data_IF_090608060216
#
_entry.id   IF_090608060216
#
_cell.length_a   1.000
_cell.length_b   1.000
_cell.length_c   1.000
_cell.angle_alpha   90.00
_cell.angle_beta   90.00
_cell.angle_gamma   90.00
#
_symmetry.space_group_name_H-M   'P 1'
#
loop_
_entity.id
_entity.type
_entity.pdbx_description
1 polymer ?
#
# COMPACT_ATOMS: atom_id res chain seq x y z
N UNK A 1 -7.77 7.24 -3.63
CA UNK A 1 -8.97 6.67 -3.88
C UNK A 1 -10.19 8.08 -4.04
N UNK A 2 -9.38 9.13 -3.93
CA UNK A 2 -10.28 10.49 -4.27
C UNK A 2 -11.74 10.44 -5.46
N UNK A 3 -11.24 10.11 -6.47
CA UNK A 3 -11.67 9.87 -7.38
C UNK A 3 -12.88 8.78 -7.88
N UNK A 4 -12.67 7.51 -7.29
CA UNK A 4 -13.33 6.32 -7.56
C UNK A 4 -15.03 6.16 -6.74
N UNK A 5 -15.50 5.52 -7.88
CA UNK A 5 -16.72 4.59 -7.39
C UNK A 5 -16.98 3.38 -6.86
N UNK A 6 -16.86 3.14 -5.72
CA UNK A 6 -16.60 2.21 -4.38
C UNK A 6 -17.13 0.70 -5.61
N UNK A 7 -18.51 0.70 -6.33
CA UNK A 7 -19.25 -0.19 -6.80
C UNK A 7 -18.63 -0.52 -7.80
N UNK A 8 -18.27 0.29 -8.59
CA UNK A 8 -17.56 0.13 -9.90
C UNK A 8 -16.55 -0.48 -9.73
N UNK A 9 -15.35 0.13 -8.97
CA UNK A 9 -14.23 -0.50 -8.49
C UNK A 9 -14.13 -1.71 -7.95
N UNK A 10 -15.25 -2.68 -7.44
CA UNK A 10 -15.38 -3.72 -6.52
C UNK A 10 -15.83 -4.54 -8.12
N UNK A 11 -16.66 -4.13 -8.93
CA UNK A 11 -16.66 -5.26 -10.02
C UNK A 11 -15.77 -5.34 -11.18
N UNK A 12 -14.81 -4.60 -11.17
CA UNK A 12 -13.79 -3.82 -12.11
C UNK A 12 -11.97 -4.77 -11.26
N UNK A 13 -12.29 -4.76 -10.25
CA UNK A 13 -11.23 -5.58 -9.32
C UNK A 13 -11.70 -6.94 -9.29
N UNK A 14 -12.73 -7.63 -9.16
CA UNK A 14 -13.15 -9.22 -9.17
C UNK A 14 -13.33 -9.52 -10.69
N UNK A 15 -13.41 -9.09 -11.54
CA UNK A 15 -13.27 -9.28 -12.73
C UNK A 15 -11.98 -9.34 -13.60
N UNK A 16 -10.87 -8.67 -12.82
CA UNK A 16 -9.47 -8.27 -13.25
C UNK A 16 -9.06 -9.55 -12.48
N UNK A 17 -9.17 -9.99 -11.46
CA UNK A 17 -9.02 -10.85 -10.61
C UNK A 17 -9.09 -12.62 -10.61
N UNK A 18 -10.56 -12.59 -11.14
CA UNK A 18 -10.91 -13.89 -11.95
C UNK A 18 -9.95 -14.02 -13.04
N UNK A 19 -10.06 -13.02 -13.74
CA UNK A 19 -8.54 -13.00 -15.14
C UNK A 19 -7.10 -13.50 -14.86
N UNK A 20 -6.87 -12.57 -13.79
CA UNK A 20 -5.48 -13.07 -13.45
C UNK A 20 -5.51 -14.48 -12.52
N UNK A 21 -7.05 -15.10 -12.11
CA UNK A 21 -6.59 -16.48 -11.55
C UNK A 21 -6.46 -16.40 -9.67
N UNK A 22 -6.82 -15.53 -9.17
CA UNK A 22 -6.86 -15.12 -7.78
C UNK A 22 -5.43 -14.39 -7.31
N UNK A 23 -4.97 -13.86 -8.20
CA UNK A 23 -3.11 -13.52 -8.21
C UNK A 23 -3.62 -11.93 -7.43
N UNK A 24 -4.72 -11.05 -7.64
CA UNK A 24 -4.49 -9.81 -8.01
C UNK A 24 -4.40 -8.99 -6.22
N UNK A 25 -3.56 -8.50 -5.97
CA UNK A 25 -3.30 -7.48 -4.52
C UNK A 25 -3.87 -6.09 -4.72
N UNK A 26 -5.09 -5.77 -3.79
CA UNK A 26 -5.87 -4.38 -4.08
C UNK A 26 -4.91 -3.44 -3.12
N UNK A 27 -4.56 -2.21 -3.47
CA UNK A 27 -4.19 -1.26 -2.58
C UNK A 27 -5.07 -0.19 -2.66
N UNK A 28 -5.24 0.12 -1.20
CA UNK A 28 -5.94 1.20 -1.15
C UNK A 28 -5.89 2.39 -0.15
N UNK A 29 -6.06 3.56 -0.40
CA UNK A 29 -5.47 4.66 0.85
C UNK A 29 -6.39 5.96 0.74
N UNK A 30 -5.99 6.66 1.40
CA UNK A 30 -6.23 8.35 1.02
C UNK A 30 -6.04 8.87 -0.10
N UNK A 31 -4.79 8.52 -0.50
CA UNK A 31 -4.43 9.26 -1.64
C UNK A 31 -3.10 9.93 -1.35
N UNK A 32 -2.28 10.55 -2.47
CA UNK A 32 -1.32 10.93 -2.13
C UNK A 32 -1.90 12.41 -2.07
N UNK A 33 -0.76 13.68 -1.32
CA UNK A 33 -0.68 15.22 -1.96
C UNK A 33 -0.65 15.24 -3.46
N UNK A 34 -1.45 16.17 -4.10
CA UNK A 34 -1.98 16.22 -5.44
C UNK A 34 -0.80 17.15 -6.00
N UNK A 35 -1.00 17.09 -7.06
CA UNK A 35 0.29 18.38 -8.33
C UNK A 35 -1.00 19.20 -8.40
N UNK A 36 -2.34 18.65 -8.78
CA UNK A 36 -3.78 19.77 -9.11
C UNK A 36 -4.11 20.44 -7.72
N UNK A 37 -4.34 22.04 -7.29
CA UNK A 37 -5.37 22.63 -6.72
C UNK A 37 -6.71 22.09 -6.34
N UNK A 38 -6.79 21.39 -5.46
CA UNK A 38 -8.10 21.00 -5.11
C UNK A 38 -8.72 19.93 -6.07
N UNK A 39 -8.06 19.31 -6.36
CA UNK A 39 -8.03 18.19 -7.99
C UNK A 39 -9.60 17.30 -7.86
N UNK A 40 -9.70 17.06 -6.20
CA UNK A 40 -11.62 16.46 -6.06
C UNK A 40 -12.40 17.38 -6.34
N UNK A 41 -12.41 18.57 -6.44
CA UNK A 41 -13.41 19.54 -6.81
C UNK A 41 -13.22 19.80 -8.47
N UNK A 42 -12.39 19.94 -8.82
CA UNK A 42 -12.12 20.04 -10.09
C UNK A 42 -12.53 18.89 -11.21
N UNK A 43 -12.23 17.44 -11.01
CA UNK A 43 -12.46 15.97 -11.35
C UNK A 43 -14.19 15.96 -10.69
N UNK A 44 -14.49 16.76 -10.38
CA UNK A 44 -16.23 16.45 -10.44
C UNK A 44 -16.89 15.62 -9.18
N UNK A 45 -16.04 15.54 -7.55
CA UNK A 45 -16.12 15.21 -6.51
C UNK A 45 -16.33 16.88 -5.84
N UNK A 46 -18.18 16.49 -5.15
CA UNK A 46 -17.75 17.56 -4.08
C UNK A 46 -17.24 17.32 -2.44
N UNK A 47 -16.83 17.70 -2.07
CA UNK A 47 -16.61 17.59 -0.51
C UNK A 47 -17.77 17.83 0.59
N UNK A 48 -18.66 16.55 1.26
CA UNK A 48 -19.37 17.04 1.78
C UNK A 48 -19.38 17.90 3.37
N UNK A 49 -20.27 18.80 3.62
CA UNK A 49 -19.83 19.68 4.48
C UNK A 49 -19.13 19.23 5.88
N UNK A 50 -17.99 19.63 6.57
CA UNK A 50 -17.77 19.39 8.09
C UNK A 50 -16.85 17.91 7.54
N UNK A 51 -16.88 16.94 6.23
CA UNK A 51 -16.26 16.35 5.96
C UNK A 51 -14.54 16.12 5.49
N UNK A 52 -13.63 15.68 5.74
CA UNK A 52 -12.32 15.56 5.22
C UNK A 52 -12.17 14.54 4.05
N UNK A 53 -11.34 14.82 3.08
CA UNK A 53 -11.26 13.39 2.44
C UNK A 53 -10.63 12.54 2.75
N UNK A 54 -9.50 12.61 3.62
CA UNK A 54 -9.47 11.35 4.91
C UNK A 54 -10.76 10.29 4.80
N UNK A 55 -11.62 11.29 5.35
CA UNK A 55 -13.27 10.29 5.78
C UNK A 55 -13.83 9.66 5.12
N UNK A 56 -13.85 10.66 3.30
CA UNK A 56 -14.54 9.71 2.28
C UNK A 56 -13.69 8.91 1.65
N UNK A 57 -12.22 8.80 1.87
CA UNK A 57 -11.70 7.79 1.42
C UNK A 57 -11.68 6.69 2.04
N UNK A 58 -11.77 6.72 3.34
CA UNK A 58 -11.98 5.44 4.34
C UNK A 58 -13.09 5.29 4.39
N UNK A 59 -14.48 5.93 3.89
CA UNK A 59 -15.75 5.17 3.42
C UNK A 59 -15.99 4.81 2.53
N UNK A 60 -15.18 4.82 1.27
CA UNK A 60 -14.98 3.93 -0.28
C UNK A 60 -14.78 3.07 -0.07
N UNK A 61 -13.34 2.40 0.99
CA UNK A 61 -12.41 1.94 0.97
C UNK A 61 -13.75 0.59 1.54
N UNK A 62 -14.15 0.99 3.21
CA UNK A 62 -15.11 0.20 3.62
C UNK A 62 -16.61 0.21 2.64
N UNK A 63 -16.78 0.91 1.75
CA UNK A 63 -17.98 0.27 0.63
C UNK A 63 -17.53 -0.80 -0.16
N UNK A 64 -16.13 -0.60 -0.99
CA UNK A 64 -15.23 -1.41 -1.62
C UNK A 64 -15.39 -3.05 -0.93
N UNK A 65 -15.12 -2.70 0.13
CA UNK A 65 -14.85 -4.20 0.73
C UNK A 65 -16.12 -4.89 1.12
N UNK A 66 -17.32 -4.41 1.19
CA UNK A 66 -18.43 -4.25 1.97
C UNK A 66 -18.79 -5.07 0.10
N UNK A 67 -18.54 -4.79 -0.92
CA UNK A 67 -19.15 -4.48 -2.17
C UNK A 67 -18.50 -6.75 -2.51
N UNK A 68 -16.71 -6.47 -1.99
CA UNK A 68 -16.21 -7.48 -2.72
C UNK A 68 -16.26 -8.38 -1.54
N UNK A 69 -17.19 -8.61 -0.82
CA UNK A 69 -17.57 -9.39 0.20
C UNK A 69 -18.80 -9.93 -0.22
N UNK A 70 -19.58 -9.36 -1.05
CA UNK A 70 -20.77 -9.70 -2.00
C UNK A 70 -21.71 -9.98 -1.03
N UNK A 71 -21.62 -8.92 0.09
CA UNK A 71 -22.36 -8.53 0.62
C UNK A 71 -24.05 -7.63 -0.12
N UNK A 72 -25.17 -7.68 -0.16
CA UNK A 72 -26.13 -7.11 -0.36
C UNK A 72 -26.26 -5.98 -0.46
N UNK A 73 -26.74 -5.17 -1.38
CA UNK A 73 -26.84 -3.77 -1.17
C UNK A 73 -27.79 -3.15 -2.15
N UNK A 74 -28.76 -3.57 -2.94
CA UNK A 74 -29.99 -3.28 -3.04
C UNK A 74 -31.32 -4.36 -3.67
N UNK A 75 -32.22 -3.79 -3.68
CA UNK A 75 -33.34 -4.52 -3.41
C UNK A 75 -33.78 -4.57 -4.89
N UNK A 76 -34.22 -5.86 -5.17
CA UNK A 76 -34.57 -6.16 -6.83
C UNK A 76 -36.36 -5.45 -7.04
N UNK A 77 -36.04 -5.27 -8.40
CA UNK A 77 -37.90 -4.85 -8.51
C UNK A 77 -38.23 -6.10 -9.40
N UNK A 78 -39.34 -6.49 -8.31
CA UNK A 78 -40.27 -7.80 -8.72
C UNK A 78 -41.16 -7.56 -9.70
N UNK A 79 -41.04 -6.65 -9.98
CA UNK A 79 -42.29 -6.51 -11.52
C UNK A 79 -41.75 -6.70 -12.56
N UNK A 80 -40.51 -6.44 -12.15
CA UNK A 80 -39.25 -6.39 -13.71
C UNK A 80 -39.02 -7.96 -14.25
N UNK A 81 -39.17 -8.08 -15.51
CA UNK A 81 -38.84 -9.20 -16.13
C UNK A 81 -37.21 -9.69 -16.26
N UNK A 82 -36.79 -8.57 -15.33
CA UNK A 82 -34.72 -9.06 -15.34
C UNK A 82 -34.76 -9.59 -14.03
N UNK A 83 -35.78 -9.30 -13.14
CA UNK A 83 -35.49 -9.59 -11.61
C UNK A 83 -35.76 -11.31 -11.76
N UNK A 84 -34.22 -12.15 -11.32
CA UNK A 84 -34.51 -13.36 -11.37
C UNK A 84 -34.30 -13.91 -9.59
N UNK A 85 -34.55 -12.51 -8.66
CA UNK A 85 -34.42 -13.11 -7.37
C UNK A 85 -35.27 -12.18 -6.28
N UNK A 86 -35.85 -12.31 -5.30
CA UNK A 86 -36.48 -11.75 -4.32
C UNK A 86 -35.63 -11.27 -3.32
N UNK A 87 -34.84 -11.76 -3.42
CA UNK A 87 -33.10 -11.73 -2.66
C UNK A 87 -32.56 -10.30 -2.92
N UNK A 88 -31.83 -9.74 -1.64
CA UNK A 88 -30.90 -8.23 -1.86
C UNK A 88 -29.78 -8.51 -2.95
N UNK A 89 -29.66 -7.67 -3.94
CA UNK A 89 -29.13 -8.00 -4.97
C UNK A 89 -27.42 -7.51 -4.54
N UNK A 90 -26.21 -8.14 -5.00
CA UNK A 90 -25.06 -7.81 -4.65
C UNK A 90 -24.57 -7.59 -6.12
N UNK A 91 -23.39 -6.99 -5.98
CA UNK A 91 -22.20 -6.58 -7.45
C UNK A 91 -22.05 -8.11 -7.72
N UNK A 92 -21.73 -7.93 -9.04
CA UNK A 92 -21.01 -9.04 -9.96
C UNK A 92 -20.03 -8.65 -10.47
N UNK A 93 -19.30 -9.30 -10.95
CA UNK A 93 -18.99 -10.89 -10.78
C UNK A 93 -18.31 -10.83 -8.97
N UNK A 94 -18.40 -11.91 -8.27
CA UNK A 94 -17.72 -12.05 -7.52
C UNK A 94 -16.44 -12.63 -7.66
N UNK A 95 -15.64 -12.63 -6.53
CA UNK A 95 -13.92 -13.61 -6.68
C UNK A 95 -13.94 -13.38 -5.44
N UNK A 96 -14.09 -15.26 -5.23
CA UNK A 96 -13.61 -16.01 -4.22
C UNK A 96 -12.34 -14.96 -3.37
N UNK A 97 -12.25 -14.39 -2.17
CA UNK A 97 -10.62 -14.55 -1.13
C UNK A 97 -10.21 -12.94 -1.46
N UNK A 98 -10.94 -12.25 -2.76
CA UNK A 98 -10.31 -11.08 -2.96
C UNK A 98 -10.45 -9.83 -2.09
N UNK A 99 -11.70 -9.62 -1.06
CA UNK A 99 -11.99 -8.82 -0.09
C UNK A 99 -10.60 -9.29 1.27
N UNK A 100 -10.24 -10.27 1.04
CA UNK A 100 -9.33 -10.17 1.82
C UNK A 100 -7.78 -10.11 1.81
N UNK A 101 -7.46 -9.83 0.49
CA UNK A 101 -6.75 -8.69 0.01
C UNK A 101 -6.21 -7.33 -0.41
N UNK A 102 -7.00 -7.02 0.19
CA UNK A 102 -7.36 -5.44 0.06
C UNK A 102 -6.24 -5.25 1.40
N UNK A 103 -5.56 -4.29 0.60
CA UNK A 103 -4.44 -3.33 1.11
C UNK A 103 -4.82 -2.10 1.40
N UNK A 104 -4.36 -1.79 2.90
CA UNK A 104 -4.32 -0.38 3.40
C UNK A 104 -3.06 0.83 3.57
N UNK A 105 -2.81 1.61 2.74
CA UNK A 105 -1.51 2.45 2.78
C UNK A 105 -2.12 3.48 3.91
N UNK A 106 -0.91 2.91 4.70
CA UNK A 106 -0.64 3.83 6.23
C UNK A 106 0.10 5.27 6.31
N UNK A 107 -0.26 5.65 6.21
CA UNK A 107 0.61 7.47 6.58
C UNK A 107 0.83 7.56 8.05
N UNK A 108 0.04 6.64 8.83
CA UNK A 108 0.59 7.64 10.18
C UNK A 108 0.08 5.59 11.14
N UNK A 109 0.53 5.99 12.28
CA UNK A 109 0.54 5.19 13.60
C UNK A 109 -1.16 4.69 13.47
N UNK A 110 -1.90 5.93 13.84
CA UNK A 110 -3.61 5.40 13.77
C UNK A 110 -3.97 5.14 12.91
N UNK A 111 -3.63 5.24 11.40
CA UNK A 111 -4.02 4.86 10.72
C UNK A 111 -3.87 3.46 9.91
N UNK A 112 -2.99 2.65 10.51
CA UNK A 112 -2.23 1.77 10.68
C UNK A 112 -3.66 0.81 11.57
N UNK A 113 -3.23 1.51 13.18
CA UNK A 113 -4.42 0.70 13.63
C UNK A 113 -6.01 0.76 13.61
N UNK A 114 -6.08 1.38 12.65
CA UNK A 114 -8.03 1.51 12.04
C UNK A 114 -7.94 0.63 10.99
N UNK A 115 -6.64 0.37 10.47
CA UNK A 115 -6.82 -0.66 9.19
C UNK A 115 -6.71 -1.82 9.76
N UNK A 116 -5.94 -2.21 11.03
CA UNK A 116 -5.83 -3.77 11.70
C UNK A 116 -7.29 -4.11 12.22
N UNK A 117 -8.09 -2.92 13.01
CA UNK A 117 -8.54 -3.02 13.38
C UNK A 117 -10.43 -3.48 12.24
N UNK A 118 -9.91 -3.25 11.24
CA UNK A 118 -10.90 -2.93 9.87
C UNK A 118 -10.71 -4.27 9.23
N UNK A 119 -9.27 -5.10 9.53
CA UNK A 119 -8.74 -6.09 8.44
C UNK A 119 -8.49 -6.08 7.59
N UNK A 120 -7.92 -4.96 7.08
CA UNK A 120 -7.03 -4.78 5.64
C UNK A 120 -5.77 -5.44 6.15
N UNK A 121 -5.12 -5.56 4.92
CA UNK A 121 -3.57 -5.84 5.12
C UNK A 121 -3.00 -4.79 4.89
N UNK A 122 -1.85 -4.36 5.41
CA UNK A 122 -0.83 -2.56 5.85
C UNK A 122 -0.10 -2.96 4.79
N UNK A 123 0.07 -1.78 4.37
CA UNK A 123 1.37 -1.26 3.45
C UNK A 123 2.07 0.00 4.22
N UNK A 124 2.71 0.04 5.18
CA UNK A 124 3.29 1.32 5.45
C UNK A 124 3.52 2.43 4.31
N UNK A 125 3.39 3.62 4.46
CA UNK A 125 4.04 4.58 3.71
C UNK A 125 4.75 4.64 3.85
N UNK A 126 5.90 4.73 2.54
CA UNK A 126 7.12 5.73 2.25
C UNK A 126 7.29 6.73 2.48
N UNK A 127 6.39 7.64 3.05
CA UNK A 127 6.26 8.68 4.01
C UNK A 127 5.37 8.58 5.09
N UNK A 128 5.93 8.80 6.36
CA UNK A 128 4.84 9.35 7.79
C UNK A 128 4.70 10.19 8.02
N UNK A 129 3.61 10.93 8.11
CA UNK A 129 2.69 12.06 8.90
C UNK A 129 2.65 11.91 10.02
N UNK A 130 3.71 11.59 10.53
CA UNK A 130 4.22 11.63 11.87
C UNK A 130 5.62 11.48 12.15
N UNK A 131 6.62 12.40 12.76
CA UNK A 131 7.53 12.21 13.07
C UNK A 131 8.07 12.08 14.03
N UNK A 132 8.08 11.47 14.99
CA UNK A 132 9.09 11.36 16.41
C UNK A 132 10.17 11.74 16.53
N UNK A 133 10.95 11.61 15.50
CA UNK A 133 12.51 11.69 16.06
C UNK A 133 13.32 10.73 15.79
N UNK A 134 12.55 9.17 16.02
CA UNK A 134 13.46 8.06 15.65
C UNK A 134 13.71 7.98 14.27
N UNK A 135 14.67 6.89 13.48
CA UNK A 135 15.00 6.41 12.72
C UNK A 135 13.34 5.84 11.86
N UNK A 136 13.91 5.97 10.62
CA UNK A 136 12.46 6.09 9.85
C UNK A 136 11.96 4.72 9.78
N UNK A 137 12.69 3.94 9.68
CA UNK A 137 12.77 2.21 9.48
C UNK A 137 12.30 1.64 11.20
N UNK A 138 12.50 2.11 11.79
CA UNK A 138 12.05 2.03 13.51
C UNK A 138 10.65 2.50 14.01
N UNK A 139 10.34 3.67 13.51
CA UNK A 139 9.14 4.30 13.48
C UNK A 139 7.87 3.47 12.23
N UNK A 140 8.52 3.36 11.61
CA UNK A 140 7.67 2.08 10.67
C UNK A 140 7.62 0.30 11.13
N UNK A 141 8.24 0.21 12.03
CA UNK A 141 8.30 -1.12 12.52
C UNK A 141 7.75 -1.20 13.74
N UNK A 142 7.00 -0.31 14.53
CA UNK A 142 6.42 -0.01 15.67
C UNK A 142 4.84 0.27 14.94
N UNK A 143 4.66 1.08 14.01
CA UNK A 143 4.02 0.79 13.13
C UNK A 143 3.12 -0.39 12.76
N UNK A 144 3.87 -1.27 12.25
CA UNK A 144 3.82 -2.82 12.08
C UNK A 144 3.37 -3.26 13.25
N UNK A 145 3.80 -3.56 14.04
CA UNK A 145 3.65 -4.26 15.59
C UNK A 145 2.34 -3.61 16.09
N UNK A 146 1.66 -2.22 16.21
CA UNK A 146 0.68 -1.63 16.67
C UNK A 146 -0.92 -1.88 15.78
N UNK A 147 -0.38 -1.90 14.33
CA UNK A 147 -1.50 -2.84 13.41
C UNK A 147 -1.94 -4.51 14.06
N UNK A 148 -0.74 -5.26 14.05
CA UNK A 148 -0.93 -6.52 14.19
C UNK A 148 -1.21 -6.76 15.52
N UNK A 149 -0.92 -6.26 16.53
CA UNK A 149 -1.81 -5.95 17.72
C UNK A 149 -3.45 -5.95 17.85
N UNK A 150 -3.83 -4.95 17.41
CA UNK A 150 -4.84 -3.96 16.76
C UNK A 150 -5.65 -5.71 15.80
N UNK A 151 -5.19 -5.81 14.45
CA UNK A 151 -5.81 -6.80 13.75
C UNK A 151 -6.03 -7.85 14.65
N UNK A 152 -5.04 -8.43 15.52
CA UNK A 152 -5.45 -9.67 16.66
C UNK A 152 -6.38 -9.57 17.88
N UNK A 153 -6.38 -8.28 18.36
CA UNK A 153 -7.70 -7.70 19.01
C UNK A 153 -8.76 -7.48 18.48
N UNK A 154 -9.19 -7.48 17.06
CA UNK A 154 -9.93 -7.04 16.83
C UNK A 154 -11.08 -8.99 16.02
N UNK A 155 -10.56 -9.82 16.52
CA UNK A 155 -10.70 -11.51 16.52
C UNK A 155 -10.64 -11.84 15.13
N UNK A 156 -9.83 -11.02 14.27
CA UNK A 156 -10.13 -11.69 12.61
C UNK A 156 -9.92 -13.12 12.48
N UNK A 157 -10.06 -13.99 11.62
CA UNK A 157 -9.80 -15.35 11.75
C UNK A 157 -8.49 -15.71 10.79
N UNK A 158 -8.06 -14.53 9.88
CA UNK A 158 -6.86 -14.99 8.99
C UNK A 158 -6.17 -14.16 9.30
N UNK A 159 -4.83 -14.77 9.24
CA UNK A 159 -3.54 -13.88 8.72
C UNK A 159 -3.42 -12.74 8.69
N UNK A 160 -3.01 -11.78 9.18
CA UNK A 160 -2.63 -10.36 7.75
C UNK A 160 -1.20 -10.50 7.30
N UNK A 161 -1.46 -9.69 6.45
CA UNK A 161 -0.11 -9.23 5.44
C UNK A 161 0.58 -7.84 5.76
N UNK A 162 1.80 -7.80 6.12
CA UNK A 162 2.79 -6.52 6.28
C UNK A 162 3.29 -6.20 5.10
N UNK A 163 3.71 -5.26 4.32
CA UNK A 163 4.48 -4.13 3.30
C UNK A 163 5.16 -3.13 3.83
N UNK A 164 6.48 -3.34 3.75
CA UNK A 164 7.11 -1.85 3.88
C UNK A 164 7.73 -1.95 2.50
N UNK A 165 8.14 -0.19 1.69
CA UNK A 165 8.43 -0.19 0.23
C UNK A 165 10.15 0.84 0.36
N UNK A 166 10.78 0.31 -0.26
CA UNK A 166 12.45 0.99 -0.11
C UNK A 166 12.80 1.17 -1.11
N UNK A 167 13.40 2.21 -1.58
CA UNK A 167 13.97 2.76 -2.62
C UNK A 167 15.22 2.14 -2.65
N UNK A 168 15.91 1.50 -3.71
CA UNK A 168 17.29 0.40 -3.56
C UNK A 168 18.32 0.34 -5.33
N UNK A 169 18.78 1.16 -4.59
CA UNK A 169 20.10 1.02 -6.06
C UNK A 169 21.21 0.25 -5.79
N UNK A 170 21.37 -1.00 -6.06
CA UNK A 170 22.63 -1.85 -6.12
C UNK A 170 23.40 -0.89 -7.54
N UNK A 171 24.82 -1.21 -7.05
CA UNK A 171 25.71 -0.56 -7.10
C UNK A 171 26.99 -1.34 -7.78
N UNK A 172 26.47 -1.83 -8.62
CA UNK A 172 27.54 -3.08 -9.34
C UNK A 172 28.83 -2.89 -10.51
N UNK A 173 29.42 -1.79 -10.95
CA UNK A 173 29.67 -1.67 -11.77
C UNK A 173 30.25 0.07 -12.02
N UNK A 174 31.52 0.51 -12.72
CA UNK A 174 31.43 2.20 -12.73
C UNK A 174 30.79 3.16 -13.34
N UNK A 175 29.69 2.14 -13.97
CA UNK A 175 28.61 3.49 -14.61
C UNK A 175 27.39 3.41 -13.05
N UNK A 176 27.10 2.44 -12.45
CA UNK A 176 26.55 2.61 -11.72
C UNK A 176 27.35 3.97 -10.48
N UNK A 177 28.20 3.74 -10.19
CA UNK A 177 29.07 4.13 -9.32
C UNK A 177 28.92 5.55 -9.68
N UNK A 178 29.51 6.03 -10.79
CA UNK A 178 29.31 7.40 -11.40
C UNK A 178 27.69 7.84 -11.45
N UNK A 179 26.78 7.40 -11.67
CA UNK A 179 25.23 7.37 -11.51
C UNK A 179 24.34 7.44 -9.97
N UNK A 180 25.15 6.82 -9.40
CA UNK A 180 24.45 6.65 -7.99
C UNK A 180 25.70 6.60 -6.72
N UNK A 181 26.38 6.32 -7.00
CA UNK A 181 27.13 6.76 -5.89
C UNK A 181 27.47 8.20 -4.73
N UNK A 182 26.78 9.16 -5.13
CA UNK A 182 26.51 10.30 -4.31
C UNK A 182 25.29 9.56 -3.39
N UNK A 183 24.49 8.69 -3.63
CA UNK A 183 23.28 7.94 -2.99
C UNK A 183 23.77 7.00 -1.47
N UNK A 184 24.78 6.60 -1.43
CA UNK A 184 25.33 5.67 -0.69
C UNK A 184 25.31 6.34 0.77
N UNK A 185 25.20 7.87 0.79
CA UNK A 185 24.84 8.11 2.26
C UNK A 185 23.78 9.05 2.46
N UNK A 186 22.63 8.47 1.65
CA UNK A 186 21.25 9.04 1.88
C UNK A 186 20.80 8.80 3.69
N UNK A 187 19.73 9.70 3.91
CA UNK A 187 19.53 9.68 5.64
C UNK A 187 17.94 9.85 5.44
N UNK A 188 17.51 9.91 6.43
CA UNK A 188 16.08 10.02 6.61
C UNK A 188 15.66 11.75 6.25
N UNK A 189 14.69 11.72 5.51
CA UNK A 189 14.19 12.59 5.28
C UNK A 189 12.91 13.79 5.99
N UNK A 190 13.42 14.80 6.78
CA UNK A 190 12.18 14.99 7.74
C UNK A 190 11.78 16.28 6.82
N UNK A 191 10.83 16.56 7.14
CA UNK A 191 9.77 17.73 6.57
C UNK A 191 8.54 17.85 7.24
N UNK A 192 7.61 19.05 6.75
CA UNK A 192 5.97 19.22 7.01
C UNK A 192 5.45 19.12 5.48
N UNK A 193 4.39 18.60 5.82
CA UNK A 193 3.63 18.44 5.09
C UNK A 193 1.97 17.99 5.51
N UNK A 194 0.76 18.06 4.88
CA UNK A 194 -0.63 18.60 5.18
C UNK A 194 -0.79 18.56 6.77
N UNK A 195 -0.19 19.92 7.59
CA UNK A 195 -0.06 20.20 8.78
C UNK A 195 0.55 19.48 9.85
N UNK A 196 1.20 18.25 9.35
CA UNK A 196 2.02 17.33 10.13
C UNK A 196 3.55 17.49 10.00
N UNK A 197 4.24 16.80 11.17
CA UNK A 197 5.55 16.40 10.75
C UNK A 197 5.83 15.47 9.88
N UNK A 198 6.38 14.99 8.90
CA UNK A 198 6.80 14.40 8.02
C UNK A 198 7.95 13.54 7.81
N UNK A 199 8.37 12.11 7.90
CA UNK A 199 9.24 11.68 7.35
C UNK A 199 9.24 10.57 6.13
N UNK A 200 10.45 10.50 5.67
CA UNK A 200 10.34 9.62 4.79
C UNK A 200 12.43 8.95 4.96
N UNK A 201 12.28 7.61 4.74
CA UNK A 201 13.54 6.51 4.67
C UNK A 201 14.22 6.75 3.60
N UNK A 202 15.79 6.78 3.79
CA UNK A 202 16.82 6.51 2.94
C UNK A 202 16.57 6.03 1.60
N UNK A 203 17.34 6.73 1.09
CA UNK A 203 17.70 5.35 -0.68
C UNK A 203 18.83 4.32 0.13
N UNK A 204 18.61 2.96 -0.37
CA UNK A 204 19.79 2.46 0.05
C UNK A 204 20.38 2.30 -1.02
N UNK A 205 22.07 2.45 -1.04
CA UNK A 205 22.76 2.74 -2.49
C UNK A 205 23.85 1.85 -1.88
N UNK A 206 24.63 0.81 -2.47
CA UNK A 206 26.03 0.35 -2.94
C UNK A 206 25.69 -1.02 -3.52
N UNK A 207 26.96 -1.67 -2.91
CA UNK A 207 27.08 -2.64 -3.83
C UNK A 207 26.16 -3.87 -3.08
N UNK A 208 25.61 -5.08 -3.77
CA UNK A 208 24.77 -6.04 -3.23
C UNK A 208 24.99 -6.20 -2.45
N UNK A 209 25.96 -6.49 -1.27
CA UNK A 209 26.55 -6.57 0.00
C UNK A 209 26.32 -5.45 0.85
N UNK A 210 26.81 -4.44 1.14
CA UNK A 210 26.49 -3.07 1.34
C UNK A 210 24.89 -3.06 1.80
N UNK A 211 24.00 -3.43 0.47
CA UNK A 211 22.77 -3.29 0.59
C UNK A 211 22.00 -4.03 1.59
N UNK A 212 22.68 -5.26 1.37
CA UNK A 212 21.95 -6.91 2.51
C UNK A 212 22.43 -5.68 3.75
N UNK A 213 23.50 -5.41 4.39
CA UNK A 213 23.93 -5.05 5.62
C UNK A 213 23.29 -4.08 5.85
N UNK A 214 22.81 -2.94 5.11
CA UNK A 214 21.47 -2.05 5.52
C UNK A 214 20.71 -2.64 5.87
N UNK A 215 19.61 -3.25 4.87
CA UNK A 215 18.30 -3.73 4.89
C UNK A 215 18.86 -4.99 6.13
N UNK A 216 19.48 -5.43 6.62
CA UNK A 216 19.53 -6.59 7.40
C UNK A 216 19.17 -5.83 8.86
N UNK A 217 19.88 -4.48 9.04
CA UNK A 217 19.57 -3.20 10.49
C UNK A 217 18.15 -2.75 10.11
N UNK A 218 17.86 -2.90 9.28
CA UNK A 218 16.30 -1.94 8.86
C UNK A 218 15.24 -3.04 10.19
N UNK A 219 15.07 -2.65 11.16
CA UNK A 219 13.80 -2.98 12.07
C UNK A 219 12.21 -3.32 11.35
N UNK A 220 11.90 -2.13 10.09
CA UNK A 220 11.32 -2.14 9.47
C UNK A 220 10.73 -3.49 8.30
N UNK A 221 12.07 -3.75 7.80
CA UNK A 221 12.16 -4.85 6.64
C UNK A 221 12.26 -6.47 7.32
N UNK A 222 12.95 -6.01 8.77
CA UNK A 222 12.90 -7.39 9.24
C UNK A 222 11.33 -7.96 10.36
N UNK A 223 10.51 -6.75 10.64
CA UNK A 223 9.28 -7.00 10.86
C UNK A 223 8.35 -7.00 9.58
N UNK A 224 8.33 -7.07 8.71
CA UNK A 224 7.14 -6.91 7.56
C UNK A 224 7.08 -8.21 6.77
N UNK A 225 6.07 -8.58 6.36
CA UNK A 225 6.27 -10.17 5.60
C UNK A 225 6.63 -9.66 4.34
N UNK A 226 6.73 -8.65 3.77
CA UNK A 226 6.71 -8.16 2.39
C UNK A 226 7.27 -7.05 2.53
N UNK A 227 8.81 -6.73 1.70
CA UNK A 227 9.88 -5.28 1.13
C UNK A 227 9.17 -5.17 -0.25
N UNK A 228 8.84 -3.98 -0.58
CA UNK A 228 8.34 -3.78 -1.58
C UNK A 228 9.06 -2.86 -2.15
N UNK A 229 10.31 -3.09 -3.57
CA UNK A 229 11.18 -1.89 -4.12
C UNK A 229 10.85 -1.07 -5.03
N UNK A 230 10.87 0.06 -4.49
CA UNK A 230 10.15 1.10 -5.51
C UNK A 230 11.36 1.44 -6.87
N UNK A 231 10.92 0.54 -8.00
CA UNK A 231 11.92 0.56 -9.01
C UNK A 231 11.78 1.75 -9.60
N UNK A 232 12.61 2.17 -10.02
CA UNK A 232 13.12 3.53 -11.08
C UNK A 232 12.81 3.28 -12.40
N UNK A 233 11.69 3.28 -12.80
CA UNK A 233 11.01 3.13 -13.75
C UNK A 233 11.61 4.00 -15.36
N UNK A 234 11.64 5.03 -14.74
CA UNK A 234 12.70 6.01 -15.73
C UNK A 234 14.41 5.73 -16.42
N UNK A 235 14.66 4.62 -16.07
CA UNK A 235 16.00 4.30 -16.47
C UNK A 235 15.84 3.50 -17.25
N UNK A 236 14.70 2.62 -18.07
CA UNK A 236 14.13 1.86 -19.47
C UNK A 236 14.71 0.33 -18.60
N UNK A 237 14.24 -0.21 -19.54
CA UNK A 237 14.21 -1.47 -19.40
C UNK A 237 15.48 -2.64 -19.10
N UNK A 238 16.07 -2.49 -19.50
CA UNK A 238 17.46 -3.06 -19.80
C UNK A 238 18.06 -2.55 -18.46
N UNK A 239 18.44 -1.14 -18.00
CA UNK A 239 18.49 -0.91 -16.93
C UNK A 239 18.04 -1.29 -15.71
N UNK A 240 16.72 -1.39 -15.26
CA UNK A 240 15.92 -2.00 -14.55
C UNK A 240 16.03 -3.47 -14.43
N UNK A 241 16.65 -4.30 -15.38
CA UNK A 241 16.75 -5.63 -15.71
C UNK A 241 18.05 -5.40 -14.48
N UNK A 242 19.27 -5.20 -15.30
CA UNK A 242 20.83 -4.88 -14.44
C UNK A 242 20.21 -4.77 -13.04
N UNK A 243 19.54 -3.54 -12.54
CA UNK A 243 19.04 -3.51 -11.25
C UNK A 243 18.65 -4.44 -10.24
N UNK A 244 17.46 -5.07 -10.80
CA UNK A 244 16.53 -6.67 -10.66
C UNK A 244 17.55 -7.61 -9.81
N UNK A 245 19.03 -7.81 -11.04
CA UNK A 245 20.08 -8.53 -10.57
C UNK A 245 20.66 -8.56 -9.64
N UNK A 246 20.96 -6.86 -9.22
CA UNK A 246 21.77 -6.51 -7.79
C UNK A 246 20.42 -6.85 -6.63
N UNK A 247 19.25 -6.31 -7.07
CA UNK A 247 18.63 -6.77 -5.60
C UNK A 247 18.45 -8.22 -5.50
N UNK A 248 18.71 -9.30 -6.72
CA UNK A 248 18.53 -10.34 -6.43
C UNK A 248 19.33 -11.20 -5.40
N UNK A 249 20.80 -10.73 -6.13
CA UNK A 249 21.81 -11.10 -5.23
C UNK A 249 21.91 -10.46 -3.77
N UNK A 250 21.61 -9.24 -3.10
CA UNK A 250 21.11 -8.84 -2.26
C UNK A 250 20.39 -9.67 -1.03
N UNK A 251 19.48 -9.98 -1.32
CA UNK A 251 18.04 -10.78 -0.98
C UNK A 251 18.79 -12.77 -0.81
N UNK A 252 19.69 -12.76 -1.75
CA UNK A 252 20.24 -14.07 -1.85
C UNK A 252 21.08 -14.02 -0.37
N UNK A 253 22.15 -12.64 -0.53
CA UNK A 253 22.78 -12.74 0.81
C UNK A 253 22.19 -12.68 2.02
N UNK A 254 20.81 -12.02 2.18
CA UNK A 254 19.95 -12.24 3.25
C UNK A 254 19.67 -13.35 3.46
N UNK A 255 19.81 -14.40 2.49
CA UNK A 255 19.02 -15.75 2.82
C UNK A 255 17.29 -15.69 3.01
N UNK A 256 16.89 -14.61 2.17
CA UNK A 256 15.11 -14.43 1.65
C UNK A 256 15.21 -15.42 0.90
N UNK A 257 14.13 -16.30 0.90
CA UNK A 257 13.72 -17.28 -0.12
C UNK A 257 13.53 -17.07 -1.76
N UNK A 258 13.69 -17.50 -2.30
CA UNK A 258 13.89 -17.88 -4.06
C UNK A 258 12.20 -17.47 -4.56
#
# INVERSE_FOLDING_TARGET
MCYENPLYFAEAAATADLIAAGRLELGVSRGSPEAARDGQEQFGYTLPEGESWASVAWRRGERIRTALRGTPLAQPDLESGWSHTTGMLRIEPQSPGLADRLWWGAGSTPTAVRAGEAGYDLVSSTLLLEDDGRPFHVQQADQVARYREAFAAAGHERTPHTAVTRSILAIQDEQDERRFGHERHGRDSSGFLDGSRAVSGPTYAGTPEEVAELLAKDEAVQAADLVLVANPSTLGAAYNAKQFAGWMESWRLLGWAD
#
